data_IF_648547965758
#
_entry.id   IF_648547965758
#
_cell.length_a   1.000
_cell.length_b   1.000
_cell.length_c   1.000
_cell.angle_alpha   90.00
_cell.angle_beta   90.00
_cell.angle_gamma   90.00
#
_symmetry.space_group_name_H-M   'P 1'
#
loop_
_entity.id
_entity.type
_entity.pdbx_description
1 polymer ?
#
# COMPACT_ATOMS: atom_id res chain seq x y z
N UNK A 1 -8.12 8.49 12.69
CA UNK A 1 -8.29 7.65 12.28
C UNK A 1 -7.37 7.32 10.97
N UNK A 2 -7.46 6.60 10.46
CA UNK A 2 -6.11 6.44 8.87
C UNK A 2 -6.90 6.76 8.00
N UNK A 3 -6.15 7.11 6.41
CA UNK A 3 -6.33 7.49 5.80
C UNK A 3 -7.27 6.52 4.40
N UNK A 4 -6.58 5.32 4.80
CA UNK A 4 -7.38 4.13 3.92
C UNK A 4 -8.81 3.71 4.27
N UNK A 5 -9.15 3.72 5.89
CA UNK A 5 -10.06 3.75 6.73
C UNK A 5 -11.12 4.95 6.05
N UNK A 6 -11.07 5.96 6.10
CA UNK A 6 -11.45 7.16 5.49
C UNK A 6 -12.07 7.03 4.03
N UNK A 7 -11.27 6.30 3.09
CA UNK A 7 -11.69 5.87 1.73
C UNK A 7 -12.20 4.73 1.52
N UNK A 8 -13.42 4.20 3.12
CA UNK A 8 -13.81 3.00 2.53
C UNK A 8 -12.82 1.48 2.09
N UNK A 9 -11.72 1.69 2.22
CA UNK A 9 -10.73 0.31 2.08
C UNK A 9 -10.71 -0.35 3.11
N UNK A 10 -11.09 -2.00 3.36
CA UNK A 10 -10.60 -2.32 4.12
C UNK A 10 -9.27 -2.99 4.48
N UNK A 11 -8.17 -2.41 4.17
CA UNK A 11 -6.98 -2.06 4.49
C UNK A 11 -6.68 -2.48 6.36
N UNK A 12 -5.79 -3.24 6.56
CA UNK A 12 -5.59 -3.66 8.23
C UNK A 12 -4.72 -2.48 8.38
N UNK A 13 -4.49 -2.26 9.43
CA UNK A 13 -3.72 -1.33 10.15
C UNK A 13 -2.46 -1.47 9.81
N UNK A 14 -1.74 -3.03 9.78
CA UNK A 14 -0.39 -3.14 9.88
C UNK A 14 -0.36 -2.52 7.74
N UNK A 15 -0.91 -2.85 6.87
CA UNK A 15 -0.72 -2.67 5.50
C UNK A 15 -0.49 -0.95 5.54
N UNK A 16 -1.63 -0.32 6.34
CA UNK A 16 -1.63 1.31 5.92
C UNK A 16 0.16 1.76 6.70
N UNK A 17 0.40 0.83 8.12
CA UNK A 17 1.68 1.47 8.38
C UNK A 17 3.07 1.02 7.38
N UNK A 18 3.14 -0.36 6.61
CA UNK A 18 3.45 -0.17 5.38
C UNK A 18 3.53 0.56 4.52
N UNK A 19 2.62 0.85 4.11
CA UNK A 19 1.72 2.07 2.49
C UNK A 19 2.73 3.27 3.46
N UNK A 20 2.18 3.83 4.49
CA UNK A 20 3.27 4.85 4.94
C UNK A 20 4.64 4.99 5.21
N UNK A 21 4.78 4.20 5.24
CA UNK A 21 6.62 3.81 4.99
C UNK A 21 7.15 4.08 3.98
N UNK A 22 6.53 3.38 2.70
CA UNK A 22 7.08 3.34 1.34
C UNK A 22 6.64 5.03 1.46
N UNK A 23 5.75 5.13 1.42
CA UNK A 23 5.44 7.11 1.09
C UNK A 23 6.30 7.59 1.75
N UNK A 24 6.53 7.87 2.77
CA UNK A 24 7.27 8.63 3.84
C UNK A 24 8.71 8.83 3.23
N UNK A 25 9.35 7.33 2.56
CA UNK A 25 10.93 7.35 2.22
C UNK A 25 10.77 6.80 0.88
N UNK A 26 9.97 7.38 -0.08
CA UNK A 26 10.35 7.36 -1.46
C UNK A 26 10.55 5.92 -1.79
N UNK A 27 9.84 4.92 -1.38
CA UNK A 27 9.98 3.61 -1.78
C UNK A 27 8.91 2.97 -2.83
N UNK A 28 9.47 2.24 -3.50
CA UNK A 28 8.83 0.95 -4.41
C UNK A 28 7.97 0.00 -3.75
N UNK A 29 6.73 -0.08 -3.72
CA UNK A 29 6.63 -1.72 -2.44
C UNK A 29 6.67 -2.85 -3.43
N UNK A 30 6.99 -3.79 -3.01
CA UNK A 30 7.17 -5.26 -4.07
C UNK A 30 6.09 -5.93 -2.89
N UNK A 31 4.93 -6.17 -3.81
CA UNK A 31 3.92 -7.37 -2.99
C UNK A 31 3.39 -8.23 -4.49
N UNK A 32 2.53 -9.04 -3.67
CA UNK A 32 2.30 -10.43 -4.66
C UNK A 32 0.48 -9.75 -3.92
N UNK A 33 -0.17 -8.55 -3.15
CA UNK A 33 -1.47 -8.24 -3.29
C UNK A 33 -1.25 -6.68 -3.55
N UNK A 34 -0.80 -6.40 -5.21
CA UNK A 34 -1.11 -5.10 -5.09
C UNK A 34 -2.38 -4.00 -5.40
N UNK A 35 -3.43 -5.06 -5.45
CA UNK A 35 -4.94 -4.67 -5.49
C UNK A 35 -5.31 -3.66 -3.98
N UNK A 36 -4.75 -4.10 -2.82
CA UNK A 36 -4.56 -3.41 -1.20
C UNK A 36 -4.47 -2.39 -1.51
N UNK A 37 -2.67 -1.57 -1.77
CA UNK A 37 -2.42 -1.01 -1.51
C UNK A 37 -2.18 -0.09 -3.06
N UNK A 38 -3.74 -0.28 -4.09
CA UNK A 38 -3.68 0.65 -5.15
C UNK A 38 -4.71 1.90 -4.90
N UNK A 39 -4.27 3.21 -5.30
CA UNK A 39 -4.66 4.00 -5.08
C UNK A 39 -4.29 4.93 -4.18
N UNK A 40 -2.77 4.41 -3.05
CA UNK A 40 -2.34 5.30 -1.98
C UNK A 40 -1.07 6.07 -2.57
N UNK A 41 -1.06 5.96 -4.27
CA UNK A 41 -0.05 6.75 -4.78
C UNK A 41 1.50 6.78 -4.27
N UNK A 42 1.92 4.84 -3.90
CA UNK A 42 3.08 5.18 -4.62
C UNK A 42 3.45 3.89 -5.15
N UNK A 43 4.57 3.74 -6.24
CA UNK A 43 5.05 2.89 -7.20
C UNK A 43 4.64 1.35 -6.11
N UNK A 44 4.17 1.00 -7.22
CA UNK A 44 3.96 -1.02 -7.00
C UNK A 44 4.68 -2.08 -7.79
N UNK A 45 5.22 -3.13 -7.33
CA UNK A 45 5.65 -3.76 -8.10
C UNK A 45 5.33 -5.26 -7.87
N UNK A 46 4.79 -5.93 -8.41
CA UNK A 46 4.14 -7.35 -8.25
C UNK A 46 5.50 -8.55 -8.73
N UNK A 47 6.17 -8.97 -7.49
CA UNK A 47 7.49 -10.10 -7.57
C UNK A 47 7.02 -11.76 -8.41
N UNK A 48 6.15 -11.73 -8.64
CA UNK A 48 5.00 -13.11 -9.24
C UNK A 48 4.94 -13.01 -10.87
N UNK A 49 4.85 -11.86 -11.35
CA UNK A 49 4.47 -11.05 -12.60
C UNK A 49 5.69 -10.50 -13.34
N UNK A 50 6.95 -11.10 -12.97
CA UNK A 50 8.20 -11.54 -13.18
C UNK A 50 8.49 -12.77 -13.77
#
# INVERSE_FOLDING_TARGET
MGLAKRRGRGLSSMDGLIAATAIAHELTLATCNTKDFEGFGLELFDPWTA
#
